data_IF_924310559091
#
_entry.id   IF_924310559091
#
_cell.length_a   1.000
_cell.length_b   1.000
_cell.length_c   1.000
_cell.angle_alpha   90.00
_cell.angle_beta   90.00
_cell.angle_gamma   90.00
#
_symmetry.space_group_name_H-M   'P 1'
#
loop_
_entity.id
_entity.type
_entity.pdbx_description
1 polymer ?
#
# COMPACT_ATOMS: atom_id res chain seq x y z
N UNK A 1 -19.77 -34.72 -0.71
CA UNK A 1 -19.03 -35.04 -1.52
C UNK A 1 -17.56 -34.50 -0.71
N UNK A 2 -16.50 -35.87 -0.87
CA UNK A 2 -15.36 -35.66 -0.21
C UNK A 2 -14.42 -35.04 -0.79
N UNK A 3 -14.01 -33.96 -0.07
CA UNK A 3 -12.54 -33.12 -1.04
C UNK A 3 -11.87 -33.90 -1.23
N UNK A 4 -11.51 -34.24 -2.52
CA UNK A 4 -10.08 -34.87 -2.36
C UNK A 4 -8.82 -34.15 -2.35
N UNK A 5 -7.92 -34.32 -1.49
CA UNK A 5 -6.89 -33.48 -1.22
C UNK A 5 -5.89 -33.28 -2.14
N UNK A 6 -5.77 -32.25 -1.95
CA UNK A 6 -4.77 -31.12 -3.56
C UNK A 6 -3.55 -32.41 -4.12
N UNK A 7 -3.28 -32.21 -4.93
CA UNK A 7 -2.70 -33.38 -5.68
C UNK A 7 -0.92 -32.69 -4.93
N UNK A 8 0.09 -33.17 -4.58
CA UNK A 8 0.95 -33.23 -4.65
C UNK A 8 1.88 -32.29 -5.60
N UNK A 9 1.46 -32.09 -6.96
CA UNK A 9 1.72 -31.26 -7.90
C UNK A 9 1.51 -30.10 -7.61
N UNK A 10 -0.12 -29.71 -7.21
CA UNK A 10 -0.92 -28.13 -6.99
C UNK A 10 -0.28 -27.63 -6.02
N UNK A 11 -0.19 -28.32 -4.92
CA UNK A 11 0.71 -27.96 -3.50
C UNK A 11 2.09 -27.32 -3.80
N UNK A 12 2.89 -28.15 -4.76
CA UNK A 12 3.98 -27.44 -4.84
C UNK A 12 4.14 -26.37 -5.58
N UNK A 13 2.91 -26.08 -6.56
CA UNK A 13 3.32 -24.85 -7.40
C UNK A 13 2.56 -23.81 -6.59
N UNK A 14 1.56 -23.76 -5.72
CA UNK A 14 1.21 -23.09 -5.18
C UNK A 14 2.58 -22.20 -3.81
N UNK A 15 2.70 -23.27 -3.31
CA UNK A 15 4.11 -22.62 -2.41
C UNK A 15 4.70 -21.50 -3.25
N UNK A 16 5.18 -22.39 -4.31
CA UNK A 16 6.69 -22.03 -4.85
C UNK A 16 5.87 -20.30 -5.53
N UNK A 17 4.92 -20.56 -6.01
CA UNK A 17 4.14 -18.88 -6.50
C UNK A 17 4.25 -17.97 -4.96
N UNK A 18 4.47 -18.31 -3.78
CA UNK A 18 4.26 -17.65 -2.75
C UNK A 18 5.43 -17.44 -2.18
N UNK A 19 6.88 -18.07 -2.28
CA UNK A 19 7.75 -17.97 -2.57
C UNK A 19 8.61 -16.90 -3.54
N UNK A 20 8.13 -17.52 -4.71
CA UNK A 20 8.83 -16.45 -5.80
C UNK A 20 8.03 -14.97 -5.42
N UNK A 21 6.70 -14.67 -5.59
CA UNK A 21 5.92 -13.15 -5.02
C UNK A 21 6.94 -12.77 -3.87
N UNK A 22 6.72 -13.24 -2.96
CA UNK A 22 7.72 -12.63 -1.60
C UNK A 22 9.31 -12.34 -1.82
N UNK A 23 9.67 -12.48 -2.86
CA UNK A 23 11.37 -12.64 -3.03
C UNK A 23 11.19 -11.27 -4.25
N UNK A 24 10.40 -11.52 -5.10
CA UNK A 24 10.44 -10.15 -5.84
C UNK A 24 9.54 -8.95 -5.41
N UNK A 25 8.62 -9.06 -4.25
CA UNK A 25 8.04 -8.09 -3.40
C UNK A 25 9.53 -7.47 -2.59
N UNK A 26 10.36 -8.10 -1.65
CA UNK A 26 11.31 -8.09 -0.66
C UNK A 26 12.33 -7.21 -1.86
N UNK A 27 12.86 -7.46 -2.81
CA UNK A 27 13.29 -6.90 -3.76
C UNK A 27 13.08 -5.35 -4.36
N UNK A 28 11.82 -5.44 -4.64
CA UNK A 28 11.38 -4.17 -5.15
C UNK A 28 11.14 -2.92 -3.96
N UNK A 29 10.87 -3.56 -2.55
CA UNK A 29 11.04 -2.95 -1.28
C UNK A 29 12.53 -2.24 -0.96
N UNK A 30 13.57 -3.30 -1.21
CA UNK A 30 14.53 -3.03 -0.74
C UNK A 30 15.18 -1.54 -2.09
N UNK A 31 15.01 -1.91 -2.97
CA UNK A 31 15.14 -0.46 -4.22
C UNK A 31 14.57 0.42 -3.84
N UNK A 32 13.25 0.43 -3.99
CA UNK A 32 12.32 1.43 -3.37
C UNK A 32 13.51 2.18 -2.28
N UNK A 33 13.06 1.81 -1.18
CA UNK A 33 14.02 2.14 0.21
C UNK A 33 15.46 2.96 -0.48
N UNK A 34 16.20 2.54 -1.00
CA UNK A 34 17.45 2.67 -1.57
C UNK A 34 17.44 3.83 -2.20
N UNK A 35 16.70 3.54 -3.26
CA UNK A 35 16.04 5.26 -3.90
C UNK A 35 15.39 6.08 -3.66
N UNK A 36 14.84 6.18 -2.59
CA UNK A 36 13.69 7.07 -1.77
C UNK A 36 15.04 7.86 -0.45
N UNK A 37 15.81 6.98 -0.52
CA UNK A 37 17.12 7.72 0.65
C UNK A 37 17.99 8.41 -0.62
N UNK A 38 18.53 7.60 -1.55
CA UNK A 38 18.94 8.53 -2.63
C UNK A 38 19.01 10.20 -2.84
N UNK A 39 17.59 10.12 -3.40
CA UNK A 39 17.01 11.04 -4.12
C UNK A 39 16.86 11.73 -2.97
N UNK A 40 16.16 11.72 -1.45
CA UNK A 40 16.23 12.84 -0.40
C UNK A 40 18.11 13.27 -0.79
N UNK A 41 18.83 12.72 -0.35
CA UNK A 41 19.96 12.95 0.41
C UNK A 41 21.24 13.57 -0.95
N UNK A 42 20.62 13.18 -2.32
CA UNK A 42 21.23 14.20 -3.39
C UNK A 42 20.88 14.85 -4.33
N UNK A 43 19.45 14.64 -4.21
CA UNK A 43 18.21 15.90 -5.09
C UNK A 43 18.21 17.18 -4.05
N UNK A 44 17.39 16.44 -2.69
CA UNK A 44 16.63 17.28 -2.27
C UNK A 44 17.72 18.11 -1.01
N UNK A 45 18.81 17.53 -0.39
CA UNK A 45 19.36 18.45 0.70
C UNK A 45 20.36 18.83 -0.07
N UNK A 46 20.93 18.45 -1.43
CA UNK A 46 22.26 19.31 -2.04
C UNK A 46 21.60 19.88 -2.88
N UNK A 47 20.65 20.25 -3.69
CA UNK A 47 20.29 21.14 -4.89
C UNK A 47 18.54 21.41 -4.39
N UNK A 48 18.13 21.19 -3.41
CA UNK A 48 16.80 22.09 -3.24
C UNK A 48 15.81 21.85 -4.06
N UNK A 49 15.34 20.26 -4.69
CA UNK A 49 15.00 19.91 -5.50
C UNK A 49 13.44 19.44 -4.87
N UNK A 50 12.02 19.62 -5.06
CA UNK A 50 10.81 19.51 -4.85
C UNK A 50 10.83 18.35 -4.38
N UNK A 51 10.43 17.93 -3.16
CA UNK A 51 10.02 16.83 -2.34
C UNK A 51 8.46 15.88 -3.24
N UNK A 52 8.03 16.75 -3.84
CA UNK A 52 6.62 16.19 -4.21
C UNK A 52 6.95 14.74 -5.07
N UNK A 53 7.58 14.92 -6.14
CA UNK A 53 8.09 13.42 -6.90
C UNK A 53 8.75 12.30 -6.23
N UNK A 54 9.03 12.60 -5.06
CA UNK A 54 9.78 11.49 -4.39
C UNK A 54 8.03 10.88 -3.35
N UNK A 55 7.21 11.59 -3.10
CA UNK A 55 6.49 11.10 -2.10
C UNK A 55 5.16 10.72 -3.31
N UNK A 56 5.45 11.18 -4.40
CA UNK A 56 3.81 10.71 -5.89
C UNK A 56 4.59 8.87 -5.67
N UNK A 57 6.56 9.18 -6.06
CA UNK A 57 6.59 7.99 -6.04
C UNK A 57 6.69 6.49 -5.25
N UNK A 58 6.53 6.84 -4.14
CA UNK A 58 6.58 6.23 -2.82
C UNK A 58 5.22 5.81 -2.75
N UNK A 59 4.17 6.76 -3.09
CA UNK A 59 2.63 6.45 -2.96
C UNK A 59 2.44 5.12 -3.91
N UNK A 60 2.56 5.44 -5.39
CA UNK A 60 2.37 4.60 -6.21
C UNK A 60 3.45 3.55 -6.39
N UNK A 61 4.37 3.37 -5.69
CA UNK A 61 5.17 2.06 -5.70
C UNK A 61 4.29 1.48 -4.96
N UNK A 62 3.53 2.19 -3.35
CA UNK A 62 2.97 1.35 -2.35
C UNK A 62 1.67 0.71 -2.93
N UNK A 63 1.04 1.50 -3.78
CA UNK A 63 0.00 0.72 -4.51
C UNK A 63 0.07 -0.54 -5.03
N UNK A 64 1.25 -0.10 -6.51
CA UNK A 64 1.03 -1.37 -6.85
C UNK A 64 1.83 -2.74 -6.20
N UNK A 65 2.76 -2.73 -5.02
CA UNK A 65 2.99 -3.69 -4.07
C UNK A 65 1.68 -3.73 -3.51
N UNK A 66 0.86 -3.19 -2.69
CA UNK A 66 -0.78 -3.63 -2.42
C UNK A 66 -1.40 -4.49 -3.66
N UNK A 67 -1.52 -4.31 -4.41
CA UNK A 67 -2.32 -4.59 -5.65
C UNK A 67 -1.56 -6.30 -5.63
N UNK A 68 0.12 -6.89 -6.03
CA UNK A 68 0.76 -7.54 -6.22
C UNK A 68 0.24 -8.51 -4.86
N UNK A 69 0.26 -8.28 -3.83
CA UNK A 69 -0.20 -8.60 -2.75
C UNK A 69 -0.93 -9.36 -2.29
N UNK A 70 -2.22 -8.09 -2.68
CA UNK A 70 -3.43 -9.08 -2.58
C UNK A 70 -3.92 -10.13 -3.43
N UNK A 71 -3.34 -10.03 -4.75
CA UNK A 71 -3.45 -10.98 -6.36
C UNK A 71 -3.00 -12.39 -5.83
N UNK A 72 -1.74 -12.55 -5.05
CA UNK A 72 -1.24 -13.78 -4.78
C UNK A 72 -1.36 -13.79 -3.62
N UNK A 73 -1.27 -13.41 -2.45
CA UNK A 73 -1.11 -13.81 -0.72
C UNK A 73 -2.42 -13.93 -0.33
N UNK A 74 -3.17 -13.25 -0.62
CA UNK A 74 -5.05 -13.16 -0.65
C UNK A 74 -5.91 -14.12 -1.71
N UNK A 75 -4.86 -14.29 -2.65
CA UNK A 75 -5.75 -15.37 -3.83
C UNK A 75 -7.12 -14.16 -4.43
N UNK A 76 -7.31 -13.22 -4.22
CA UNK A 76 -8.44 -12.16 -4.33
C UNK A 76 -8.72 -12.35 -5.84
N UNK A 77 -7.58 -12.27 -7.00
CA UNK A 77 -7.08 -12.31 -8.19
C UNK A 77 -8.43 -13.42 -8.72
N UNK A 78 -8.45 -14.53 -8.13
CA UNK A 78 -9.16 -15.32 -9.04
C UNK A 78 -10.62 -16.06 -8.13
N UNK A 79 -10.92 -15.25 -6.99
CA UNK A 79 -12.19 -15.30 -6.46
C UNK A 79 -13.45 -14.54 -6.77
N UNK A 80 -14.64 -14.87 -6.33
CA UNK A 80 -16.00 -14.40 -6.37
C UNK A 80 -15.70 -12.57 -6.73
N UNK A 81 -16.24 -11.97 -7.26
CA UNK A 81 -16.49 -10.59 -7.08
C UNK A 81 -16.79 -10.34 -6.04
N UNK A 82 -17.55 -10.68 -5.16
CA UNK A 82 -18.54 -10.34 -3.52
C UNK A 82 -17.05 -10.26 -2.55
N UNK A 83 -16.06 -10.93 -2.35
CA UNK A 83 -14.62 -11.30 -2.21
C UNK A 83 -13.89 -10.12 -2.32
N UNK A 84 -13.86 -9.41 -3.23
CA UNK A 84 -13.41 -8.25 -3.93
C UNK A 84 -13.71 -7.10 -2.85
N UNK A 85 -15.30 -7.12 -2.92
CA UNK A 85 -15.96 -6.18 -2.48
C UNK A 85 -15.79 -5.94 -1.10
N UNK A 86 -15.83 -7.00 -0.14
CA UNK A 86 -15.86 -6.87 1.12
C UNK A 86 -14.54 -6.31 1.91
N UNK A 87 -13.72 -6.24 0.96
CA UNK A 87 -12.20 -5.50 1.55
C UNK A 87 -12.05 -4.76 0.68
N UNK A 88 -12.42 -4.22 -0.42
CA UNK A 88 -12.46 -2.58 -1.18
C UNK A 88 -13.70 -1.87 -0.13
N UNK A 89 -14.92 -2.45 -0.40
CA UNK A 89 -15.61 -1.37 0.45
C UNK A 89 -15.02 -0.89 1.94
N UNK A 90 -14.62 -1.41 2.60
CA UNK A 90 -14.13 -1.50 4.19
C UNK A 90 -13.20 -0.59 3.93
N UNK A 91 -11.76 -0.86 3.19
CA UNK A 91 -10.63 0.06 3.14
C UNK A 91 -11.39 1.64 2.13
N UNK A 92 -12.24 1.58 1.43
CA UNK A 92 -12.18 2.77 0.65
C UNK A 92 -13.22 3.79 1.98
N UNK A 93 -13.93 3.29 2.43
CA UNK A 93 -14.23 3.86 3.42
C UNK A 93 -13.38 4.51 4.45
N UNK A 94 -12.51 3.92 5.06
CA UNK A 94 -11.51 3.60 5.60
C UNK A 94 -11.04 5.00 5.24
N UNK A 95 -10.67 5.08 3.95
CA UNK A 95 -9.47 6.09 3.73
C UNK A 95 -9.93 7.73 3.69
N UNK A 96 -11.67 7.24 3.30
CA UNK A 96 -12.24 8.55 3.28
C UNK A 96 -12.69 8.60 4.46
N UNK A 97 -12.92 8.21 5.38
CA UNK A 97 -12.59 8.65 6.65
C UNK A 97 -11.19 9.23 7.18
N UNK A 98 -10.45 8.72 7.26
CA UNK A 98 -9.01 9.47 7.09
C UNK A 98 -9.05 10.94 7.01
N UNK A 99 -9.13 11.35 5.74
CA UNK A 99 -9.23 12.61 4.61
C UNK A 99 -10.22 13.46 5.76
N UNK A 100 -11.62 13.13 5.79
CA UNK A 100 -12.83 13.60 6.45
C UNK A 100 -12.13 14.02 7.82
N UNK A 101 -11.66 13.54 8.60
CA UNK A 101 -11.22 13.66 10.03
C UNK A 101 -9.82 14.41 10.07
N UNK A 102 -9.06 14.53 9.03
CA UNK A 102 -7.88 15.41 8.99
C UNK A 102 -8.33 16.22 8.79
N UNK A 103 -9.18 16.75 7.81
CA UNK A 103 -9.84 18.16 7.25
C UNK A 103 -10.70 18.73 8.70
N UNK A 104 -11.36 17.96 9.51
CA UNK A 104 -12.14 18.51 10.78
C UNK A 104 -11.28 19.42 11.49
N UNK A 105 -10.05 18.15 11.70
CA UNK A 105 -9.01 18.49 12.49
C UNK A 105 -8.06 19.64 12.46
N UNK A 106 -7.97 20.13 11.24
CA UNK A 106 -7.07 21.30 10.92
C UNK A 106 -8.60 22.16 11.28
N UNK A 107 -9.50 22.37 10.55
CA UNK A 107 -10.50 23.59 11.04
C UNK A 107 -10.74 23.45 12.24
N UNK A 108 -10.48 22.75 13.07
CA UNK A 108 -10.51 22.74 14.63
C UNK A 108 -9.68 23.35 15.53
N UNK A 109 -8.55 22.86 14.88
CA UNK A 109 -6.61 24.03 14.89
C UNK A 109 -7.14 25.50 15.08
N UNK A 110 -7.71 25.17 13.61
CA UNK A 110 -7.39 27.36 13.26
C UNK A 110 -8.34 27.96 14.29
N UNK A 111 -9.63 27.42 14.50
CA UNK A 111 -10.71 27.58 15.49
C UNK A 111 -9.86 27.66 16.44
N UNK A 112 -9.22 27.29 17.50
CA UNK A 112 -8.82 27.01 18.40
C UNK A 112 -7.67 28.47 18.60
N UNK A 113 -6.87 28.46 17.86
CA UNK A 113 -5.71 29.53 17.84
C UNK A 113 -6.45 30.63 17.29
N UNK A 114 -7.32 31.17 16.67
CA UNK A 114 -8.50 31.89 16.73
C UNK A 114 -8.68 32.58 17.76
N UNK A 115 -9.49 31.72 18.60
CA UNK A 115 -9.91 31.79 19.92
C UNK A 115 -9.04 32.03 21.49
N UNK A 116 -8.03 31.50 21.51
CA UNK A 116 -7.14 31.35 22.27
C UNK A 116 -5.92 32.71 22.40
N UNK A 117 -6.25 33.52 21.35
CA UNK A 117 -5.41 34.99 21.13
C UNK A 117 -6.22 35.90 21.10
N UNK A 118 -7.37 36.15 21.66
CA UNK A 118 -8.11 36.83 22.44
C UNK A 118 -8.55 36.92 24.02
#
# INVERSE_FOLDING_TARGET
MAHEPMSPEEYKHHVKDVYVTTVILSVITIVEVVLAVFYEKYFIDARDFPRLPLRIFVVLASIMKAYWIMAVFMHVKHETKGFIYSILIPTLFLVWAIIAFSWEGASWSDMRDMFGNY
#
